data_IF_775174337149
#
_entry.id   IF_775174337149
#
_cell.length_a   1.000
_cell.length_b   1.000
_cell.length_c   1.000
_cell.angle_alpha   90.00
_cell.angle_beta   90.00
_cell.angle_gamma   90.00
#
_symmetry.space_group_name_H-M   'P 1'
#
loop_
_entity.id
_entity.type
_entity.pdbx_description
1 polymer ?
#
# COMPACT_ATOMS: atom_id res chain seq x y z
N UNK A 1 26.16 3.34 -23.97
CA UNK A 1 24.84 1.65 -24.50
C UNK A 1 24.73 0.91 -23.03
N UNK A 2 23.39 1.51 -23.28
CA UNK A 2 22.72 0.35 -22.05
C UNK A 2 22.64 -1.01 -21.91
N UNK A 3 24.03 -1.66 -21.51
CA UNK A 3 24.49 -2.65 -21.03
C UNK A 3 24.81 -2.94 -20.16
N UNK A 4 23.84 -2.48 -18.98
CA UNK A 4 24.15 -3.09 -17.88
C UNK A 4 22.22 -2.77 -16.91
N UNK A 5 21.82 -4.12 -17.13
CA UNK A 5 20.40 -3.67 -16.02
C UNK A 5 20.91 -3.45 -14.87
N UNK A 6 20.53 -2.62 -13.88
CA UNK A 6 20.42 -2.31 -12.56
C UNK A 6 20.04 -3.65 -11.72
N UNK A 7 20.72 -3.61 -11.08
CA UNK A 7 20.28 -5.00 -9.86
C UNK A 7 18.93 -4.57 -9.40
N UNK A 8 17.92 -4.95 -9.57
CA UNK A 8 16.63 -5.12 -8.96
C UNK A 8 16.90 -4.52 -7.08
N UNK A 9 16.41 -3.97 -6.57
CA UNK A 9 16.29 -3.93 -4.78
C UNK A 9 14.66 -4.08 -4.75
N UNK A 10 14.38 -4.50 -4.17
CA UNK A 10 12.48 -4.61 -3.87
C UNK A 10 12.71 -3.44 -2.58
N UNK A 11 11.94 -2.92 -2.54
CA UNK A 11 11.13 -2.31 -1.30
C UNK A 11 11.22 -3.19 -0.01
N UNK A 12 11.74 -2.80 1.00
CA UNK A 12 11.48 -3.46 2.19
C UNK A 12 10.28 -3.44 2.94
N UNK A 13 9.58 -3.74 3.98
CA UNK A 13 7.91 -4.05 4.39
C UNK A 13 7.66 -2.32 5.07
N UNK A 14 8.54 -1.78 5.95
CA UNK A 14 8.60 -0.72 6.55
C UNK A 14 9.05 0.49 5.61
N UNK A 15 9.52 0.55 4.37
CA UNK A 15 9.44 1.67 3.42
C UNK A 15 8.08 2.18 3.17
N UNK A 16 8.09 3.47 2.65
CA UNK A 16 6.70 4.04 2.70
C UNK A 16 6.28 3.39 1.20
N UNK A 17 4.91 3.13 0.77
CA UNK A 17 4.67 3.03 -0.34
C UNK A 17 3.65 4.01 -0.60
N UNK A 18 2.81 5.14 -0.41
CA UNK A 18 2.22 5.80 -0.72
C UNK A 18 1.64 7.04 0.55
N UNK A 19 1.06 7.63 0.26
CA UNK A 19 0.53 9.29 0.92
C UNK A 19 -0.54 9.56 0.63
N UNK A 20 -1.46 8.62 1.09
CA UNK A 20 -2.83 9.04 0.13
C UNK A 20 -3.06 10.13 1.60
N UNK A 21 -4.00 11.78 0.44
CA UNK A 21 -4.16 12.77 0.71
C UNK A 21 -6.13 12.79 1.14
N UNK A 22 -6.53 13.34 2.22
CA UNK A 22 -7.83 13.26 2.14
C UNK A 22 -8.15 15.04 2.95
N UNK A 23 -9.74 15.35 2.18
CA UNK A 23 -9.83 16.60 2.77
C UNK A 23 -9.73 17.08 4.12
N UNK A 24 -9.35 16.97 5.00
CA UNK A 24 -9.17 16.96 6.17
C UNK A 24 -10.52 17.72 7.08
N UNK A 25 -11.24 17.84 8.52
CA UNK A 25 -12.09 18.44 8.79
C UNK A 25 -11.58 20.35 9.24
N UNK A 26 -10.40 20.20 9.23
CA UNK A 26 -10.15 21.54 9.28
C UNK A 26 -9.78 22.13 8.23
N UNK A 27 -10.23 21.85 7.12
CA UNK A 27 -10.00 22.52 5.90
C UNK A 27 -8.59 21.96 4.97
N UNK A 28 -7.29 22.11 5.39
CA UNK A 28 -6.62 21.88 5.16
C UNK A 28 -6.74 19.96 5.12
N UNK A 29 -6.00 19.42 3.63
CA UNK A 29 -5.44 17.95 3.37
C UNK A 29 -4.40 17.82 4.01
N UNK A 30 -4.81 16.21 4.87
CA UNK A 30 -3.43 15.29 5.57
C UNK A 30 -3.49 14.47 5.00
N UNK A 31 -2.20 14.34 4.76
CA UNK A 31 -1.57 13.16 4.23
C UNK A 31 -1.45 12.03 5.44
N UNK A 32 -1.92 10.75 4.99
CA UNK A 32 -1.77 9.28 5.21
C UNK A 32 -0.78 8.54 4.87
N UNK A 33 0.24 8.75 5.58
CA UNK A 33 1.17 7.29 5.54
C UNK A 33 1.59 5.75 5.30
N UNK A 34 1.44 5.22 4.08
CA UNK A 34 1.27 3.58 4.43
C UNK A 34 2.64 3.22 4.05
N UNK A 35 2.82 2.45 4.76
CA UNK A 35 4.04 1.57 4.34
C UNK A 35 3.89 0.26 3.37
N UNK A 36 4.85 -0.29 2.97
CA UNK A 36 4.26 -1.76 2.01
C UNK A 36 3.35 -2.65 2.83
N UNK A 37 3.97 -3.36 4.04
CA UNK A 37 3.41 -3.67 5.01
C UNK A 37 2.15 -3.83 5.23
N UNK A 38 2.08 -2.50 5.34
CA UNK A 38 0.04 -1.85 5.82
C UNK A 38 -0.25 -1.89 4.85
N UNK A 39 -0.05 -1.72 3.73
CA UNK A 39 -0.75 -2.27 2.08
C UNK A 39 -1.01 -2.96 1.73
N UNK A 40 0.03 -4.08 1.97
CA UNK A 40 -0.22 -5.62 1.66
C UNK A 40 -1.49 -6.26 2.64
N UNK A 41 -1.31 -6.06 4.05
CA UNK A 41 -2.37 -6.57 4.78
C UNK A 41 -3.75 -6.17 4.33
N UNK A 42 -3.94 -4.43 4.05
CA UNK A 42 -5.14 -4.40 3.68
C UNK A 42 -6.15 -4.90 2.80
N UNK A 43 -4.84 -5.39 1.09
CA UNK A 43 -5.38 -6.05 0.22
C UNK A 43 -5.48 -7.44 1.04
N UNK A 44 -4.94 -8.44 2.04
CA UNK A 44 -5.21 -9.45 2.57
C UNK A 44 -6.73 -9.35 3.23
N UNK A 45 -6.82 -8.48 4.02
CA UNK A 45 -7.85 -8.24 4.82
C UNK A 45 -9.36 -8.53 3.78
N UNK A 46 -8.94 -7.68 2.99
CA UNK A 46 -10.22 -7.89 1.95
C UNK A 46 -10.51 -9.30 1.33
N UNK A 47 -9.25 -9.84 1.22
CA UNK A 47 -9.29 -11.10 0.70
C UNK A 47 -10.02 -12.33 1.74
N UNK A 48 -9.60 -12.01 2.74
CA UNK A 48 -10.15 -13.01 3.77
C UNK A 48 -11.81 -12.34 4.19
N UNK A 49 -11.98 -11.26 3.94
CA UNK A 49 -13.41 -10.61 4.29
C UNK A 49 -14.40 -11.43 3.22
N UNK A 50 -13.85 -11.14 1.71
CA UNK A 50 -14.79 -11.96 0.61
C UNK A 50 -14.79 -13.51 0.71
N UNK A 51 -14.02 -14.55 1.34
CA UNK A 51 -14.12 -15.62 1.90
C UNK A 51 -15.14 -16.10 2.21
N UNK A 52 -15.75 -15.19 3.39
CA UNK A 52 -17.21 -15.28 4.16
C UNK A 52 -18.29 -15.32 3.23
N UNK A 53 -18.26 -14.55 1.82
CA UNK A 53 -19.10 -15.12 1.13
C UNK A 53 -19.09 -16.30 -0.18
N UNK A 54 -18.26 -16.77 -0.20
CA UNK A 54 -18.14 -17.48 -1.52
C UNK A 54 -19.09 -19.09 -1.22
N UNK A 55 -19.39 -19.19 -0.33
CA UNK A 55 -20.21 -20.76 0.38
C UNK A 55 -22.06 -20.23 0.27
N UNK A 56 -21.99 -18.92 -0.25
CA UNK A 56 -23.41 -18.42 -0.74
C UNK A 56 -24.09 -18.20 -1.80
#
# INVERSE_FOLDING_TARGET
>A
GINQPEELSPPKPLDICTIMYTSGTSGEPKGVVLTHETHAMQVKAIDVFMAQFEDK
#
